data_IF_186962627774
#
_entry.id   IF_186962627774
#
_cell.length_a   1.000
_cell.length_b   1.000
_cell.length_c   1.000
_cell.angle_alpha   90.00
_cell.angle_beta   90.00
_cell.angle_gamma   90.00
#
_symmetry.space_group_name_H-M   'P 1'
#
loop_
_entity.id
_entity.type
_entity.pdbx_description
1 polymer ?
#
# COMPACT_ATOMS: atom_id res chain seq x y z
N UNK A 1 2.36 28.27 -14.47
CA UNK A 1 2.32 27.39 -15.73
C UNK A 1 2.21 26.23 -14.97
N UNK A 2 0.36 25.83 -15.90
CA UNK A 2 -0.05 24.64 -15.25
C UNK A 2 0.39 22.91 -15.80
N UNK A 3 0.88 22.65 -15.20
CA UNK A 3 1.69 21.52 -15.63
C UNK A 3 0.12 20.55 -15.45
N UNK A 4 -0.46 20.05 -16.98
CA UNK A 4 -1.45 18.81 -16.97
C UNK A 4 -0.80 17.75 -16.51
N UNK A 5 -1.17 16.65 -16.10
CA UNK A 5 -0.51 15.64 -15.50
C UNK A 5 -1.10 14.63 -17.11
N UNK A 6 0.33 13.98 -17.09
CA UNK A 6 -0.18 12.80 -18.37
C UNK A 6 -1.39 12.60 -18.44
N UNK A 7 -2.02 12.09 -19.59
CA UNK A 7 -3.09 11.28 -19.40
C UNK A 7 -3.40 10.20 -18.97
N UNK A 8 -4.40 9.96 -18.01
CA UNK A 8 -4.20 8.51 -17.49
C UNK A 8 -5.29 7.69 -19.01
N UNK A 9 -4.02 6.59 -17.98
CA UNK A 9 -4.46 5.09 -18.89
C UNK A 9 -5.80 5.39 -18.55
N UNK A 10 -7.03 5.00 -19.61
CA UNK A 10 -8.15 4.86 -19.35
C UNK A 10 -8.59 3.09 -19.12
N UNK A 11 -7.95 2.52 -19.00
CA UNK A 11 -8.11 1.14 -18.58
C UNK A 11 -7.71 0.34 -17.79
N UNK A 12 -7.00 0.88 -16.65
CA UNK A 12 -6.80 -0.10 -15.90
C UNK A 12 -8.34 -0.68 -14.99
N UNK A 13 -7.86 -2.25 -15.37
CA UNK A 13 -8.78 -3.49 -15.14
C UNK A 13 -9.22 -3.57 -13.94
N UNK A 14 -8.69 -2.77 -12.88
CA UNK A 14 -8.94 -2.84 -11.36
C UNK A 14 -9.39 -1.35 -10.78
N UNK A 15 -9.36 0.06 -12.10
CA UNK A 15 -9.68 0.77 -11.67
C UNK A 15 -11.10 0.71 -10.66
N UNK A 16 -11.75 0.08 -11.04
CA UNK A 16 -13.66 0.43 -10.77
C UNK A 16 -13.29 -0.17 -8.88
N UNK A 17 -12.52 -1.30 -8.73
CA UNK A 17 -12.29 -1.78 -7.46
C UNK A 17 -11.32 -0.85 -6.49
N UNK A 18 -10.54 -0.09 -7.66
CA UNK A 18 -9.92 0.86 -6.60
C UNK A 18 -10.13 1.73 -5.94
N UNK A 19 -10.91 2.70 -7.11
CA UNK A 19 -12.42 3.74 -6.94
C UNK A 19 -13.00 3.24 -5.74
N UNK A 20 -13.55 2.21 -5.73
CA UNK A 20 -14.60 2.01 -4.38
C UNK A 20 -13.71 1.61 -3.38
N UNK A 21 -12.72 0.99 -3.27
CA UNK A 21 -11.70 0.82 -1.97
C UNK A 21 -11.47 2.89 -1.49
N UNK A 22 -11.16 3.18 -2.58
CA UNK A 22 -10.88 4.85 -2.27
C UNK A 22 -12.35 5.35 -1.31
N UNK A 23 -13.37 5.20 -2.11
CA UNK A 23 -14.52 5.84 -1.65
C UNK A 23 -15.02 5.25 -0.12
N UNK A 24 -15.14 3.65 0.04
CA UNK A 24 -15.68 3.25 0.97
C UNK A 24 -14.55 3.75 2.48
N UNK A 25 -12.79 4.31 2.22
CA UNK A 25 -12.23 4.63 3.48
C UNK A 25 -12.33 5.58 3.28
N UNK A 26 -12.78 6.32 2.11
CA UNK A 26 -13.23 8.19 2.85
C UNK A 26 -14.23 8.13 3.88
N UNK A 27 -15.24 6.95 3.38
CA UNK A 27 -16.28 6.88 4.72
C UNK A 27 -16.14 6.36 6.02
N UNK A 28 -14.90 6.15 6.40
CA UNK A 28 -14.27 6.42 7.75
C UNK A 28 -13.94 7.63 8.10
N UNK A 29 -14.56 8.55 7.93
CA UNK A 29 -13.56 10.10 8.23
C UNK A 29 -12.42 10.20 7.85
N UNK A 30 -12.07 11.20 9.51
CA UNK A 30 -10.43 11.77 9.98
C UNK A 30 -10.12 10.70 10.32
N UNK A 31 -8.44 10.00 9.73
CA UNK A 31 -7.49 9.04 10.12
C UNK A 31 -7.03 8.63 8.93
N UNK A 32 -5.75 7.85 9.43
CA UNK A 32 -4.90 6.64 8.32
C UNK A 32 -5.98 5.52 7.91
N UNK A 33 -5.90 5.07 6.52
CA UNK A 33 -6.82 4.17 6.55
C UNK A 33 -6.16 3.56 5.21
N UNK A 34 -6.01 2.05 5.22
CA UNK A 34 -5.40 1.03 4.20
C UNK A 34 -6.24 0.17 4.10
N UNK A 35 -6.16 -0.38 2.63
CA UNK A 35 -6.66 -2.10 2.25
C UNK A 35 -5.81 -2.48 1.26
N UNK A 36 -5.82 -3.58 0.86
CA UNK A 36 -5.00 -4.33 -0.11
C UNK A 36 -5.82 -4.86 -1.10
N UNK A 37 -6.10 -4.73 -2.39
CA UNK A 37 -6.50 -5.74 -3.23
C UNK A 37 -5.76 -6.79 -3.77
N UNK A 38 -5.67 -7.63 -3.54
CA UNK A 38 -5.12 -9.19 -4.47
C UNK A 38 -5.67 -9.58 -5.23
N UNK A 39 -5.64 -9.63 -6.81
CA UNK A 39 -5.81 -10.60 -7.61
C UNK A 39 -4.86 -11.63 -8.00
N UNK A 40 -5.18 -12.87 -8.37
CA UNK A 40 -4.23 -13.43 -9.10
C UNK A 40 -5.07 -14.32 -10.61
N UNK A 41 -4.21 -14.76 -11.48
CA UNK A 41 -4.68 -15.90 -12.66
C UNK A 41 -4.17 -14.53 -13.79
N UNK A 42 -4.05 -13.22 -13.64
CA UNK A 42 -3.22 -12.23 -14.87
C UNK A 42 -4.37 -11.90 -15.48
N UNK A 43 -5.76 -11.74 -15.29
CA UNK A 43 -6.89 -11.04 -15.81
C UNK A 43 -6.12 -9.18 -15.48
N UNK A 44 -5.55 -9.24 -14.46
CA UNK A 44 -5.25 -7.75 -13.81
C UNK A 44 -6.41 -6.90 -13.56
N UNK A 45 -7.70 -7.46 -13.34
CA UNK A 45 -8.86 -7.53 -13.47
C UNK A 45 -9.53 -8.02 -11.71
N UNK A 46 -10.48 -7.16 -11.09
CA UNK A 46 -10.91 -7.81 -9.31
C UNK A 46 -11.92 -8.56 -9.75
N UNK A 47 -11.60 -9.91 -9.85
CA UNK A 47 -12.79 -10.77 -9.44
C UNK A 47 -12.77 -11.30 -8.50
N UNK A 48 -13.80 -11.77 -7.91
CA UNK A 48 -14.46 -11.94 -6.02
C UNK A 48 -14.20 -13.92 -6.27
N UNK A 49 -13.89 -14.71 -7.49
CA UNK A 49 -13.94 -15.92 -7.38
C UNK A 49 -11.97 -16.30 -6.91
N UNK A 50 -11.10 -15.21 -7.29
CA UNK A 50 -9.99 -15.51 -7.39
C UNK A 50 -9.22 -14.21 -6.68
N UNK A 51 -9.88 -13.01 -6.41
CA UNK A 51 -8.93 -12.15 -5.93
C UNK A 51 -9.86 -12.11 -4.36
N UNK A 52 -8.84 -11.29 -3.54
CA UNK A 52 -9.46 -11.13 -2.29
C UNK A 52 -9.04 -9.82 -1.56
N UNK A 53 -10.20 -8.46 -0.77
CA UNK A 53 -10.11 -7.47 -0.84
C UNK A 53 -9.67 -7.26 0.88
N UNK A 54 -8.90 -7.32 1.36
CA UNK A 54 -8.69 -7.25 3.29
C UNK A 54 -9.67 -6.13 3.39
N UNK A 55 -10.12 -6.12 5.02
CA UNK A 55 -10.49 -5.06 5.56
C UNK A 55 -9.85 -3.80 5.78
N UNK A 56 -10.38 -3.15 5.53
CA UNK A 56 -10.04 -1.40 5.87
C UNK A 56 -9.56 -1.57 7.22
N UNK A 57 -8.18 -1.52 7.49
CA UNK A 57 -7.37 -1.06 8.37
C UNK A 57 -7.37 0.49 8.66
N UNK A 58 -7.45 0.85 9.87
CA UNK A 58 -7.60 2.02 10.99
C UNK A 58 -5.48 2.43 10.90
N UNK A 59 -4.92 3.35 11.25
CA UNK A 59 -4.13 3.69 12.30
C UNK A 59 -4.62 2.50 13.45
N UNK A 60 -3.23 2.39 13.81
CA UNK A 60 -3.22 1.50 15.25
C UNK A 60 -3.75 -0.28 15.50
N UNK A 61 -3.84 -0.18 13.87
CA UNK A 61 -4.07 -1.44 13.43
C UNK A 61 -2.86 -2.54 13.33
N UNK A 62 -1.71 -2.13 13.10
CA UNK A 62 -0.46 -3.09 13.10
C UNK A 62 -0.34 -3.63 14.08
N UNK A 63 1.00 -4.31 14.19
CA UNK A 63 1.47 -5.46 15.30
C UNK A 63 2.66 -5.48 15.28
N UNK A 64 3.42 -6.31 15.55
CA UNK A 64 5.05 -6.93 15.53
C UNK A 64 4.80 -7.59 14.43
N UNK A 65 4.43 -7.29 13.50
CA UNK A 65 4.05 -8.49 11.77
C UNK A 65 5.25 -8.34 11.25
N UNK A 66 5.13 -9.50 10.34
CA UNK A 66 6.12 -9.23 9.08
C UNK A 66 6.80 -8.19 8.48
N UNK A 67 5.65 -7.20 8.68
CA UNK A 67 6.08 -6.04 7.65
C UNK A 67 6.12 -4.79 8.42
N UNK A 68 6.47 -5.10 9.96
CA UNK A 68 7.13 -3.96 10.71
C UNK A 68 8.28 -3.68 10.63
N UNK A 69 8.36 -2.12 10.34
CA UNK A 69 9.76 -2.16 10.52
C UNK A 69 10.43 -2.02 12.06
N UNK A 70 12.04 -2.75 12.05
CA UNK A 70 12.75 -3.17 13.37
C UNK A 70 13.74 -2.55 13.42
N UNK A 71 14.43 -2.23 15.00
CA UNK A 71 15.79 -1.21 15.12
C UNK A 71 17.40 -1.83 14.44
N UNK A 72 17.24 -3.33 14.55
CA UNK A 72 18.49 -3.71 13.66
C UNK A 72 18.11 -5.28 14.03
N UNK A 73 18.77 -5.82 13.28
CA UNK A 73 18.74 -7.60 13.16
C UNK A 73 18.20 -8.37 13.43
N UNK A 74 16.68 -8.43 12.94
CA UNK A 74 16.01 -10.01 12.69
C UNK A 74 16.63 -10.31 11.42
N UNK A 75 17.36 -11.15 11.52
CA UNK A 75 17.33 -12.48 10.74
C UNK A 75 16.80 -12.33 9.25
N UNK A 76 17.70 -11.90 8.11
CA UNK A 76 17.25 -12.62 6.78
C UNK A 76 16.57 -11.64 5.76
N UNK A 77 16.31 -10.42 5.93
CA UNK A 77 15.53 -9.70 5.03
C UNK A 77 15.87 -8.31 4.79
N UNK A 78 16.74 -7.99 4.18
CA UNK A 78 17.47 -6.57 3.80
C UNK A 78 16.53 -5.43 2.88
N UNK A 79 15.94 -4.69 4.27
CA UNK A 79 16.07 -3.84 3.61
C UNK A 79 17.16 -2.16 3.92
N UNK A 80 17.87 -1.76 2.88
CA UNK A 80 18.39 -1.04 3.68
C UNK A 80 18.66 0.60 3.83
N UNK A 81 17.41 0.91 5.15
CA UNK A 81 17.25 2.00 5.78
C UNK A 81 17.25 1.46 7.21
N UNK A 82 18.35 1.50 7.98
CA UNK A 82 18.12 1.13 9.38
C UNK A 82 17.39 2.37 10.17
N UNK A 83 16.12 2.18 10.00
CA UNK A 83 15.16 2.70 11.07
C UNK A 83 15.69 3.36 12.46
N UNK A 84 15.23 4.37 13.20
CA UNK A 84 15.20 4.78 14.40
C UNK A 84 14.17 3.61 15.44
N UNK A 85 14.40 4.21 16.68
CA UNK A 85 13.65 3.25 17.72
C UNK A 85 12.71 3.68 17.45
N UNK A 86 12.01 5.07 17.39
CA UNK A 86 10.87 6.00 17.56
C UNK A 86 10.28 5.28 16.01
N UNK A 87 10.83 4.78 14.47
CA UNK A 87 10.39 4.76 14.15
C UNK A 87 9.79 3.23 13.79
N UNK A 88 10.81 2.74 14.14
CA UNK A 88 10.30 0.74 14.77
C UNK A 88 9.34 1.26 15.26
N UNK A 89 9.30 1.54 16.31
CA UNK A 89 7.93 1.49 17.58
C UNK A 89 6.51 1.96 16.55
N UNK A 90 6.91 3.09 16.18
CA UNK A 90 5.79 3.49 15.26
C UNK A 90 5.18 2.63 13.93
N UNK A 91 6.30 1.78 12.94
CA UNK A 91 5.87 1.40 12.36
C UNK A 91 4.90 0.47 13.08
N UNK A 92 4.88 -0.19 14.07
CA UNK A 92 3.88 -1.31 14.80
C UNK A 92 2.63 -0.49 14.71
N UNK A 93 2.01 0.70 14.35
CA UNK A 93 1.05 1.24 14.62
C UNK A 93 0.47 1.23 13.10
N UNK A 94 0.89 1.41 11.92
CA UNK A 94 0.62 1.98 10.66
C UNK A 94 -0.47 0.63 10.20
N UNK A 95 -1.44 1.12 9.46
CA UNK A 95 -2.27 0.51 8.79
C UNK A 95 -2.00 -0.60 7.62
N UNK A 96 -1.21 -0.02 6.70
CA UNK A 96 -0.20 -0.80 5.72
C UNK A 96 0.19 -1.90 6.58
N UNK A 97 0.99 -1.98 8.02
CA UNK A 97 1.79 -3.01 8.27
C UNK A 97 0.62 -4.45 8.68
N UNK A 98 -0.81 -3.97 8.98
CA UNK A 98 -1.88 -4.95 9.30
C UNK A 98 -2.60 -5.14 7.70
N UNK A 99 -3.03 -4.51 6.65
CA UNK A 99 -2.81 -4.75 5.48
C UNK A 99 -2.08 -5.80 4.86
N UNK A 100 -0.79 -5.70 4.54
CA UNK A 100 -0.07 -6.48 4.00
C UNK A 100 0.48 -7.85 4.96
N UNK A 101 -0.47 -7.69 5.94
CA UNK A 101 0.12 -9.24 6.60
C UNK A 101 -1.25 -10.06 6.36
N UNK A 102 -2.22 -9.22 6.48
CA UNK A 102 -3.11 -9.63 5.85
C UNK A 102 -3.47 -10.25 4.64
N UNK A 103 -2.88 -9.61 3.96
CA UNK A 103 -2.79 -10.08 2.56
C UNK A 103 -1.94 -10.74 2.41
N UNK A 104 -0.56 -11.06 3.00
CA UNK A 104 0.14 -12.13 3.21
C UNK A 104 -0.43 -13.10 3.33
N UNK A 105 -1.15 -13.50 4.92
CA UNK A 105 -1.71 -14.79 5.32
C UNK A 105 -2.65 -15.20 3.98
N UNK A 106 -3.71 -14.55 3.95
CA UNK A 106 -4.53 -15.05 2.61
C UNK A 106 -3.55 -15.76 1.20
N UNK A 107 -2.53 -15.14 1.13
CA UNK A 107 -2.23 -15.64 -0.20
C UNK A 107 -0.99 -17.34 0.54
N UNK A 108 -0.48 -17.08 1.53
CA UNK A 108 -0.46 -17.94 1.89
C UNK A 108 -0.57 -19.81 2.64
N UNK A 109 -1.79 -19.20 3.04
CA UNK A 109 -2.97 -20.28 3.08
C UNK A 109 -3.50 -20.74 1.41
N UNK A 110 -3.55 -20.16 0.28
CA UNK A 110 -4.05 -20.56 -0.65
C UNK A 110 -2.78 -21.00 -2.10
N UNK A 111 -2.03 -19.94 -1.76
CA UNK A 111 -0.93 -20.28 -3.28
C UNK A 111 -0.34 -21.87 -3.37
N UNK A 112 -0.68 -22.57 -2.80
CA UNK A 112 -0.24 -23.90 -3.26
C UNK A 112 -1.40 -24.83 -4.39
N UNK A 113 -2.87 -23.70 -4.01
CA UNK A 113 -3.68 -24.16 -4.63
C UNK A 113 -3.67 -23.25 -5.80
N UNK A 114 -3.22 -22.45 -6.18
CA UNK A 114 -2.90 -21.09 -7.28
C UNK A 114 -2.49 -22.22 -8.68
N UNK A 115 -2.62 -22.25 -9.90
CA UNK A 115 -2.31 -22.88 -11.28
C UNK A 115 -0.39 -22.77 -11.05
N UNK A 116 -0.04 -23.76 -12.01
CA UNK A 116 1.44 -23.12 -11.92
C UNK A 116 1.66 -22.64 -12.76
N UNK A 117 2.62 -20.86 -12.81
CA UNK A 117 2.50 -19.79 -13.41
C UNK A 117 1.84 -19.20 -13.55
N UNK A 118 0.69 -18.70 -12.47
CA UNK A 118 0.11 -17.96 -11.85
C UNK A 118 0.75 -16.50 -11.84
N UNK A 119 0.18 -15.46 -12.49
CA UNK A 119 0.59 -13.71 -12.04
C UNK A 119 0.14 -13.72 -10.79
N UNK A 120 0.16 -13.01 -9.95
CA UNK A 120 -0.03 -12.04 -9.06
C UNK A 120 -0.17 -10.33 -8.82
N UNK A 121 -1.09 -9.85 -8.49
CA UNK A 121 -1.07 -8.56 -9.16
C UNK A 121 -1.67 -7.84 -7.46
N UNK A 122 -0.79 -6.55 -6.78
CA UNK A 122 -1.48 -6.48 -5.62
C UNK A 122 -1.78 -5.30 -5.26
N UNK A 123 -2.53 -4.54 -4.95
CA UNK A 123 -2.50 -3.04 -5.10
C UNK A 123 -2.92 -2.68 -3.68
N UNK A 124 -2.28 -1.74 -3.17
CA UNK A 124 -2.36 -1.14 -1.54
C UNK A 124 -2.91 0.04 -1.68
N UNK A 125 -3.90 0.21 -1.30
CA UNK A 125 -4.87 1.55 -1.28
C UNK A 125 -5.05 1.98 0.18
N UNK A 126 -4.79 3.68 0.07
CA UNK A 126 -5.01 4.18 1.16
C UNK A 126 -5.00 5.90 1.13
N UNK A 127 -5.64 6.25 1.85
CA UNK A 127 -5.79 7.91 2.35
C UNK A 127 -5.01 8.68 2.38
N UNK A 128 -3.41 8.17 2.84
CA UNK A 128 -2.64 9.03 3.26
C UNK A 128 -1.29 8.21 3.07
N UNK A 129 -0.36 8.89 2.38
CA UNK A 129 1.04 7.79 2.00
C UNK A 129 1.50 7.86 0.35
N UNK A 130 2.47 7.09 0.19
CA UNK A 130 3.40 6.30 1.08
C UNK A 130 4.60 7.22 1.29
N UNK A 131 4.65 7.27 2.40
CA UNK A 131 5.70 7.56 3.56
C UNK A 131 6.41 6.87 3.23
N UNK A 132 7.89 6.83 3.57
CA UNK A 132 9.31 6.23 3.58
C UNK A 132 9.10 5.04 3.88
N UNK A 133 8.71 4.86 5.28
CA UNK A 133 8.07 3.49 5.89
C UNK A 133 7.21 2.85 4.86
N UNK A 134 6.47 3.29 4.49
CA UNK A 134 5.22 2.50 3.31
C UNK A 134 6.09 1.99 2.29
N UNK A 135 6.74 2.88 1.56
CA UNK A 135 7.87 2.08 0.34
C UNK A 135 8.48 1.20 0.99
N UNK A 136 9.73 1.52 1.79
CA UNK A 136 10.25 -0.05 2.21
C UNK A 136 9.23 -1.34 2.84
N UNK A 137 8.20 -1.17 3.19
CA UNK A 137 7.23 -2.48 3.35
C UNK A 137 6.74 -3.16 1.90
N UNK A 138 6.56 -2.26 1.34
CA UNK A 138 5.69 -2.81 -0.37
C UNK A 138 7.07 -3.16 -1.19
N UNK A 139 8.23 -2.68 -0.86
CA UNK A 139 9.37 -3.60 -1.66
C UNK A 139 9.79 -4.68 -0.96
N UNK A 140 9.35 -5.05 0.59
CA UNK A 140 9.60 -6.31 1.56
C UNK A 140 8.38 -7.25 0.97
N UNK A 141 7.20 -6.74 1.12
CA UNK A 141 5.92 -7.57 0.82
C UNK A 141 6.36 -7.96 -0.73
N UNK A 142 6.30 -7.00 -1.67
CA UNK A 142 7.32 -7.55 -3.29
C UNK A 142 8.00 -8.86 -3.30
N UNK A 143 9.05 -8.45 -2.19
CA UNK A 143 10.60 -10.05 -2.38
C UNK A 143 9.78 -10.70 -1.92
N UNK A 144 8.55 -10.66 -0.94
CA UNK A 144 7.89 -12.15 -0.39
C UNK A 144 7.31 -12.57 -1.34
N UNK A 145 6.66 -11.86 -2.53
CA UNK A 145 5.84 -12.84 -3.40
C UNK A 145 6.84 -13.18 -4.18
N UNK A 146 7.39 -12.37 -5.20
CA UNK A 146 8.46 -12.85 -6.21
C UNK A 146 8.92 -14.57 -4.92
N UNK A 147 9.48 -14.95 -4.24
CA UNK A 147 10.05 -15.60 -3.81
C UNK A 147 9.53 -16.90 -3.94
N UNK A 148 7.59 -16.43 -3.50
CA UNK A 148 6.56 -17.95 -3.96
C UNK A 148 6.46 -17.54 -5.15
N UNK A 149 6.02 -16.57 -5.98
CA UNK A 149 5.32 -16.38 -6.95
C UNK A 149 6.62 -16.61 -8.53
N UNK A 150 7.59 -16.64 -8.57
CA UNK A 150 8.88 -16.06 -9.08
C UNK A 150 9.20 -14.27 -9.85
N UNK A 151 9.89 -14.27 -10.03
CA UNK A 151 9.81 -12.97 -10.86
C UNK A 151 9.56 -12.87 -12.12
N UNK A 152 8.99 -11.74 -12.38
CA UNK A 152 8.38 -11.36 -13.49
C UNK A 152 6.34 -11.49 -13.36
N UNK A 153 6.74 -12.33 -12.27
CA UNK A 153 5.22 -12.95 -12.02
C UNK A 153 4.34 -11.96 -11.25
N UNK A 154 4.72 -10.97 -10.45
CA UNK A 154 4.64 -10.29 -9.47
C UNK A 154 4.74 -8.97 -9.65
N UNK A 155 3.18 -8.31 -9.40
CA UNK A 155 3.08 -6.60 -9.57
C UNK A 155 2.26 -6.41 -8.00
N UNK A 156 3.67 -5.13 -7.29
CA UNK A 156 3.01 -4.69 -6.23
C UNK A 156 2.73 -3.13 -6.66
N UNK A 157 1.63 -2.40 -6.72
CA UNK A 157 1.30 -1.25 -6.39
C UNK A 157 0.55 -0.56 -4.99
N UNK A 158 0.73 0.58 -5.57
CA UNK A 158 0.14 1.45 -4.37
C UNK A 158 -0.51 2.73 -5.02
N UNK A 159 -2.03 3.05 -4.41
CA UNK A 159 -2.79 4.04 -4.63
C UNK A 159 -3.18 4.67 -3.58
N UNK A 160 -3.09 5.74 -3.92
CA UNK A 160 -3.34 6.94 -2.51
C UNK A 160 -4.38 8.07 -3.09
N UNK A 161 -5.25 8.68 -2.74
CA UNK A 161 -6.12 9.74 -2.65
C UNK A 161 -5.68 11.05 -2.09
N UNK A 162 -4.27 11.50 -2.41
CA UNK A 162 -4.22 12.69 -2.14
C UNK A 162 -3.08 13.82 -3.07
N UNK A 163 -3.52 14.59 -3.04
CA UNK A 163 -2.46 15.75 -3.88
C UNK A 163 -1.07 15.44 -3.06
N UNK A 164 -0.77 15.14 -1.55
CA UNK A 164 0.51 15.16 -1.32
C UNK A 164 1.76 14.29 -2.03
N UNK A 165 0.61 13.30 -2.57
CA UNK A 165 1.72 11.93 -3.67
C UNK A 165 3.12 12.69 -4.69
N UNK A 166 3.05 13.90 -4.82
CA UNK A 166 4.00 14.74 -5.62
C UNK A 166 4.74 15.26 -4.81
N UNK A 167 4.65 15.79 -3.83
CA UNK A 167 5.72 16.49 -2.64
C UNK A 167 6.47 15.39 -2.22
N UNK A 168 7.69 15.43 -2.95
CA UNK A 168 9.01 14.75 -2.40
C UNK A 168 9.24 16.06 -1.27
N UNK A 169 8.61 16.45 -0.33
CA UNK A 169 9.32 17.21 0.51
C UNK A 169 9.92 16.41 2.04
N UNK A 170 10.96 16.53 2.35
CA UNK A 170 10.93 16.07 4.15
C UNK A 170 10.30 16.91 4.67
N UNK A 171 9.10 16.15 5.51
CA UNK A 171 8.24 16.33 6.60
C UNK A 171 9.17 15.72 7.54
N UNK A 172 8.73 16.65 8.98
CA UNK A 172 9.01 16.76 10.50
C UNK A 172 7.42 16.18 10.78
N UNK A 173 7.39 15.26 11.17
CA UNK A 173 6.12 14.51 11.49
C UNK A 173 6.23 14.17 13.32
N UNK A 174 5.36 14.91 13.92
CA UNK A 174 4.93 14.16 15.57
C UNK A 174 4.05 13.18 15.59
N UNK A 175 5.07 12.09 15.91
CA UNK A 175 3.95 10.94 16.34
C UNK A 175 3.81 10.57 17.93
N UNK A 176 2.99 10.27 18.34
CA UNK A 176 2.67 10.05 19.32
C UNK A 176 2.42 8.54 19.32
N UNK A 177 3.81 7.81 20.33
CA UNK A 177 3.86 6.55 20.82
C UNK A 177 3.40 5.90 21.99
N UNK A 178 1.86 5.11 21.50
CA UNK A 178 0.66 5.18 22.44
C UNK A 178 1.59 4.02 23.31
N UNK A 179 2.44 3.31 23.19
CA UNK A 179 3.23 2.23 23.83
C UNK A 179 3.82 3.32 24.75
N UNK A 180 4.66 4.16 25.09
CA UNK A 180 5.17 4.67 25.87
C UNK A 180 4.84 6.15 26.77
N UNK A 181 3.71 6.61 25.43
CA UNK A 181 3.34 7.74 25.95
C UNK A 181 3.94 8.88 25.44
N UNK A 182 5.32 8.89 24.94
CA UNK A 182 6.11 10.02 23.89
C UNK A 182 5.66 10.34 22.87
N UNK A 183 5.72 11.46 22.46
CA UNK A 183 5.75 12.26 21.26
C UNK A 183 6.95 12.40 20.32
N UNK A 184 7.69 11.91 19.43
CA UNK A 184 9.14 11.81 18.86
C UNK A 184 8.58 12.64 17.32
N UNK A 185 9.70 13.09 16.79
CA UNK A 185 9.58 13.99 15.88
C UNK A 185 10.20 12.90 14.64
N UNK A 186 9.56 12.40 13.59
CA UNK A 186 10.24 11.37 12.44
C UNK A 186 10.65 12.34 11.20
N UNK A 187 11.66 12.58 10.44
CA UNK A 187 11.81 13.14 9.22
C UNK A 187 11.29 11.58 8.21
N UNK A 188 10.75 11.91 7.35
CA UNK A 188 9.61 11.09 6.17
C UNK A 188 9.52 11.71 5.28
N UNK A 189 9.66 11.02 4.06
CA UNK A 189 9.18 11.34 2.77
C UNK A 189 8.14 10.83 2.51
N UNK A 190 6.62 12.09 1.67
CA UNK A 190 5.53 11.28 1.27
C UNK A 190 5.72 11.12 -0.33
N UNK A 191 4.91 10.25 -1.24
CA UNK A 191 4.63 10.14 -2.65
C UNK A 191 6.03 9.46 -3.47
N UNK A 192 5.43 9.19 -4.48
CA UNK A 192 6.81 8.55 -5.51
C UNK A 192 7.18 9.53 -6.76
N UNK A 193 8.37 9.88 -6.51
CA UNK A 193 9.27 10.31 -7.97
C UNK A 193 8.69 9.37 -8.83
N UNK A 194 7.45 9.75 -10.20
CA UNK A 194 7.15 9.24 -11.03
C UNK A 194 5.84 8.53 -10.68
N UNK A 195 4.78 8.73 -10.08
CA UNK A 195 3.38 8.52 -10.03
C UNK A 195 2.67 9.16 -10.82
N UNK A 196 1.78 8.24 -11.26
CA UNK A 196 0.56 8.72 -12.64
C UNK A 196 -0.67 9.12 -11.72
N UNK A 197 -1.34 10.04 -11.80
CA UNK A 197 -2.68 10.27 -11.86
C UNK A 197 -3.66 9.70 -12.48
N UNK A 198 -4.60 9.13 -12.31
CA UNK A 198 -5.63 8.36 -12.82
C UNK A 198 -7.25 8.70 -12.16
N UNK A 199 -7.96 9.09 -13.23
CA UNK A 199 -9.40 9.74 -12.59
C UNK A 199 -10.36 8.59 -13.59
N UNK A 200 -11.35 8.27 -12.66
CA UNK A 200 -12.19 6.91 -12.51
C UNK A 200 -13.58 7.35 -12.56
N UNK A 201 -14.24 7.27 -12.93
CA UNK A 201 -15.71 7.32 -13.09
C UNK A 201 -16.76 6.41 -12.44
N UNK A 202 -16.63 6.41 -10.97
CA UNK A 202 -17.93 5.16 -10.94
C UNK A 202 -18.90 5.44 -11.22
N UNK A 203 -19.81 3.73 -11.72
CA UNK A 203 -21.13 3.72 -12.09
C UNK A 203 -22.08 4.77 -11.46
N UNK A 204 -23.35 5.62 -11.44
CA UNK A 204 -24.28 6.22 -10.95
C UNK A 204 -23.44 7.89 -9.93
N UNK A 205 -21.78 7.43 -9.86
CA UNK A 205 -21.03 8.69 -9.24
C UNK A 205 -21.60 9.70 -9.82
N UNK A 206 -21.71 11.10 -8.86
CA UNK A 206 -21.84 12.44 -9.41
C UNK A 206 -20.31 12.81 -10.26
N UNK A 207 -19.01 12.42 -9.34
CA UNK A 207 -18.10 13.07 -10.04
C UNK A 207 -17.06 11.70 -9.82
N UNK A 208 -15.57 11.92 -10.15
CA UNK A 208 -14.48 10.58 -10.78
C UNK A 208 -13.99 10.71 -9.63
N UNK A 209 -13.58 9.84 -9.46
CA UNK A 209 -12.37 9.95 -8.34
C UNK A 209 -10.84 9.65 -8.73
N UNK A 210 -10.28 10.40 -8.30
CA UNK A 210 -8.68 10.52 -9.16
C UNK A 210 -7.78 10.60 -8.04
N UNK A 211 -7.11 9.75 -8.55
CA UNK A 211 -5.94 8.59 -7.24
C UNK A 211 -4.43 8.77 -8.26
N UNK A 212 -3.48 8.29 -7.47
CA UNK A 212 -1.63 8.48 -7.31
C UNK A 212 -1.37 7.18 -7.81
N UNK A 213 -1.54 6.18 -8.96
CA UNK A 213 -0.50 4.96 -8.74
C UNK A 213 1.13 5.27 -8.99
N UNK A 214 1.61 3.91 -8.21
CA UNK A 214 2.89 3.76 -7.72
C UNK A 214 3.22 2.16 -8.40
N UNK A 215 3.99 1.77 -9.45
CA UNK A 215 4.27 0.19 -9.47
C UNK A 215 5.92 0.31 -9.24
N UNK A 216 5.58 -0.99 -8.21
CA UNK A 216 7.03 -0.99 -7.11
C UNK A 216 7.54 -1.92 -8.38
N UNK A 217 9.00 -1.70 -9.01
CA UNK A 217 9.72 -2.02 -10.05
C UNK A 217 10.37 -3.08 -9.48
#
# INVERSE_FOLDING_TARGET
MTATPPEALTSDPAAPQIAQSLAEIRTKGAGLFSRALVMVNGDLSFDEAHSYKTPVAGARSGGTTRYSLTETKDAGRSYQGRVDKAQARMSKQDSEVAVLQEAWDWIEALHSSFPHGTHIRVVVVGNIGPCTGCKARLKLFRQDLIDVFGPGRVIVESVYDTSQMFITKDYEEKYEDYETGTTSTVSTTYGYEGATVEAHKLPGAPQSVSYWLYQVG
#
